data_IF_330230553349
#
_entry.id   IF_330230553349
#
_cell.length_a   1.000
_cell.length_b   1.000
_cell.length_c   1.000
_cell.angle_alpha   90.00
_cell.angle_beta   90.00
_cell.angle_gamma   90.00
#
_symmetry.space_group_name_H-M   'P 1'
#
loop_
_entity.id
_entity.type
_entity.pdbx_description
1 polymer ?
#
# COMPACT_ATOMS: atom_id res chain seq x y z
N UNK A 1 1.30 -8.37 -30.02
CA UNK A 1 2.41 -8.87 -29.59
C UNK A 1 3.20 -7.61 -28.90
N UNK A 2 3.97 -8.55 -27.55
CA UNK A 2 5.24 -7.63 -26.95
C UNK A 2 6.27 -7.51 -27.82
N UNK A 3 6.74 -6.30 -28.23
CA UNK A 3 8.15 -6.04 -28.96
C UNK A 3 9.27 -6.10 -28.04
N UNK A 4 9.70 -7.28 -27.74
CA UNK A 4 10.76 -7.25 -27.01
C UNK A 4 12.32 -7.76 -27.71
N UNK A 5 13.50 -7.02 -27.49
CA UNK A 5 14.71 -7.82 -27.84
C UNK A 5 15.25 -8.78 -27.14
N UNK A 6 15.36 -10.23 -27.80
CA UNK A 6 15.40 -11.28 -27.26
C UNK A 6 17.14 -11.65 -26.47
N UNK A 7 17.90 -10.80 -26.77
CA UNK A 7 19.24 -10.76 -26.20
C UNK A 7 19.41 -10.07 -24.83
N UNK A 8 18.17 -9.12 -24.90
CA UNK A 8 18.18 -8.34 -23.51
C UNK A 8 18.06 -9.76 -22.17
N UNK A 9 18.88 -9.45 -21.05
CA UNK A 9 18.21 -9.44 -20.08
C UNK A 9 16.74 -9.72 -19.52
N UNK A 10 16.12 -10.69 -19.29
CA UNK A 10 14.83 -10.63 -18.58
C UNK A 10 15.08 -9.31 -17.57
N UNK A 11 15.75 -9.47 -16.79
CA UNK A 11 15.24 -8.30 -15.44
C UNK A 11 15.20 -6.55 -15.86
N UNK A 12 16.12 -6.42 -17.08
CA UNK A 12 16.21 -5.30 -17.77
C UNK A 12 14.86 -4.63 -18.53
N UNK A 13 13.84 -5.37 -18.54
CA UNK A 13 12.46 -5.30 -18.98
C UNK A 13 11.37 -4.73 -18.14
N UNK A 14 10.44 -4.28 -18.67
CA UNK A 14 9.23 -3.96 -17.89
C UNK A 14 8.45 -4.97 -17.26
N UNK A 15 8.52 -5.33 -16.29
CA UNK A 15 7.56 -6.01 -15.21
C UNK A 15 6.15 -7.08 -16.33
N UNK A 16 5.65 -5.83 -17.34
CA UNK A 16 4.71 -6.44 -18.10
C UNK A 16 5.26 -7.25 -19.31
N UNK A 17 6.41 -7.13 -20.05
CA UNK A 17 6.76 -7.81 -20.77
C UNK A 17 7.32 -8.90 -20.48
N UNK A 18 8.63 -8.84 -18.83
CA UNK A 18 8.62 -10.12 -18.32
C UNK A 18 7.49 -11.14 -17.97
N UNK A 19 6.16 -10.53 -17.20
CA UNK A 19 4.68 -11.24 -17.54
C UNK A 19 4.59 -12.15 -19.00
N UNK A 20 4.40 -11.72 -19.78
CA UNK A 20 4.22 -11.95 -21.10
C UNK A 20 5.53 -13.09 -21.70
N UNK A 21 6.39 -12.94 -21.20
CA UNK A 21 7.62 -14.01 -21.58
C UNK A 21 7.27 -14.97 -20.84
N UNK A 22 6.96 -14.89 -19.40
CA UNK A 22 6.66 -16.35 -18.44
C UNK A 22 5.73 -17.02 -19.27
N UNK A 23 4.64 -16.77 -19.88
CA UNK A 23 3.12 -16.92 -20.39
C UNK A 23 3.75 -17.36 -22.00
N UNK A 24 4.83 -16.47 -22.56
CA UNK A 24 5.02 -17.57 -24.00
C UNK A 24 5.65 -18.89 -23.43
N UNK A 25 6.79 -18.39 -22.46
CA UNK A 25 7.56 -19.81 -21.76
C UNK A 25 6.24 -20.96 -21.76
N UNK A 26 5.46 -20.77 -20.81
CA UNK A 26 4.63 -21.76 -21.00
C UNK A 26 3.63 -22.46 -21.64
N UNK A 27 3.24 -21.62 -22.85
CA UNK A 27 2.80 -21.94 -23.84
C UNK A 27 3.54 -23.15 -25.02
N UNK A 28 4.98 -22.55 -24.82
CA UNK A 28 5.82 -23.34 -25.94
C UNK A 28 6.29 -25.15 -25.32
N UNK A 29 5.27 -25.34 -24.57
CA UNK A 29 5.10 -26.59 -23.96
C UNK A 29 4.11 -27.04 -24.38
N UNK A 30 3.06 -26.74 -24.99
CA UNK A 30 1.38 -26.68 -25.79
C UNK A 30 0.13 -27.14 -24.99
N UNK A 31 1.01 -26.11 -23.65
CA UNK A 31 0.38 -26.57 -22.38
C UNK A 31 -1.67 -26.20 -22.87
N UNK A 32 -2.26 -27.40 -22.13
CA UNK A 32 -3.40 -27.10 -22.41
C UNK A 32 -4.19 -26.56 -21.19
N UNK A 33 -3.76 -26.33 -20.01
CA UNK A 33 -4.33 -25.88 -18.86
C UNK A 33 -3.05 -24.91 -18.65
N UNK A 34 -3.48 -23.48 -18.19
CA UNK A 34 -2.15 -22.44 -17.77
C UNK A 34 -2.88 -22.08 -16.55
N UNK A 35 -2.10 -22.00 -15.46
CA UNK A 35 -2.30 -21.46 -14.39
C UNK A 35 -1.47 -20.12 -14.28
N UNK A 36 -2.28 -18.99 -13.40
CA UNK A 36 -1.76 -17.81 -13.75
C UNK A 36 -2.50 -17.32 -11.77
N UNK A 37 -1.42 -16.96 -11.08
CA UNK A 37 -1.41 -16.87 -9.56
C UNK A 37 -0.78 -14.99 -9.65
N UNK A 38 -2.05 -14.68 -9.67
CA UNK A 38 -2.13 -12.91 -9.14
C UNK A 38 -1.22 -12.22 -10.54
N UNK A 39 -1.65 -12.60 -11.39
CA UNK A 39 -0.55 -11.61 -13.00
C UNK A 39 -0.49 -10.80 -13.28
N UNK A 40 -1.56 -10.04 -12.67
CA UNK A 40 -2.06 -8.30 -12.73
C UNK A 40 -1.20 -7.29 -11.29
N UNK A 41 -0.97 -8.24 -10.87
CA UNK A 41 -0.34 -7.45 -9.10
C UNK A 41 0.68 -6.07 -9.67
N UNK A 42 1.58 -6.69 -10.36
CA UNK A 42 2.21 -5.73 -10.80
C UNK A 42 2.16 -4.68 -11.85
N UNK A 43 1.12 -4.64 -12.66
CA UNK A 43 0.50 -4.62 -14.54
C UNK A 43 -0.07 -2.86 -13.73
N UNK A 44 -0.22 -2.40 -14.67
CA UNK A 44 -0.21 -1.32 -14.87
C UNK A 44 -1.75 -1.15 -15.47
N UNK A 45 -2.92 -0.93 -15.82
CA UNK A 45 -4.44 -0.91 -16.48
C UNK A 45 -4.67 -1.34 -17.82
N UNK A 46 -3.51 -0.50 -18.58
CA UNK A 46 -3.34 -1.16 -20.15
C UNK A 46 -2.80 -2.32 -20.30
N UNK A 47 -1.69 -2.57 -19.48
CA UNK A 47 -0.84 -3.55 -19.46
C UNK A 47 -1.91 -5.03 -18.65
N UNK A 48 -2.66 -4.89 -18.32
CA UNK A 48 -3.81 -5.94 -17.84
C UNK A 48 -4.66 -5.83 -18.88
N UNK A 49 -5.24 -4.86 -19.38
CA UNK A 49 -6.30 -4.92 -20.63
C UNK A 49 -5.35 -5.86 -21.98
N UNK A 50 -4.03 -5.80 -22.43
CA UNK A 50 -2.93 -6.15 -22.78
C UNK A 50 -3.56 -8.02 -22.32
N UNK A 51 -3.13 -8.45 -21.24
CA UNK A 51 -2.76 -9.42 -20.51
C UNK A 51 -4.04 -10.23 -20.67
N UNK A 52 -5.55 -9.54 -20.29
CA UNK A 52 -6.66 -9.95 -21.10
C UNK A 52 -6.84 -10.41 -22.71
N UNK A 53 -6.53 -9.50 -23.47
CA UNK A 53 -6.89 -9.99 -24.52
C UNK A 53 -6.23 -11.12 -25.05
N UNK A 54 -4.67 -11.54 -24.56
CA UNK A 54 -4.19 -12.78 -24.38
C UNK A 54 -4.85 -13.97 -23.73
N UNK A 55 -5.54 -13.96 -22.74
CA UNK A 55 -6.12 -14.88 -22.39
C UNK A 55 -7.51 -15.22 -23.20
N UNK A 56 -8.04 -14.59 -23.43
CA UNK A 56 -9.24 -14.15 -24.00
C UNK A 56 -8.53 -15.20 -26.02
N UNK A 57 -7.46 -14.70 -26.14
CA UNK A 57 -7.23 -15.80 -27.25
C UNK A 57 -6.60 -16.59 -27.14
N UNK A 58 -6.35 -17.44 -25.99
CA UNK A 58 -5.48 -18.57 -25.84
C UNK A 58 -6.78 -19.35 -25.16
N UNK A 59 -8.05 -18.74 -24.87
CA UNK A 59 -9.34 -19.83 -24.64
C UNK A 59 -9.86 -19.64 -25.55
N UNK A 60 -9.88 -18.84 -26.71
CA UNK A 60 -10.51 -19.22 -28.23
C UNK A 60 -9.71 -20.36 -28.91
N UNK A 61 -8.26 -20.45 -28.08
CA UNK A 61 -7.28 -21.71 -28.95
C UNK A 61 -7.28 -23.02 -28.60
N UNK A 62 -8.51 -22.92 -27.14
CA UNK A 62 -9.32 -24.06 -26.37
C UNK A 62 -7.64 -24.71 -25.45
N UNK A 63 -7.38 -23.36 -24.75
CA UNK A 63 -6.40 -23.53 -23.50
C UNK A 63 -7.10 -23.00 -22.43
N UNK A 64 -7.58 -24.47 -21.74
CA UNK A 64 -7.91 -23.62 -20.22
C UNK A 64 -7.31 -23.29 -19.24
N UNK A 65 -8.08 -22.04 -18.43
CA UNK A 65 -6.92 -20.96 -18.32
C UNK A 65 -7.43 -20.90 -16.01
N UNK A 66 -6.83 -21.11 -15.65
CA UNK A 66 -6.81 -20.81 -14.13
C UNK A 66 -6.48 -19.63 -13.73
N UNK A 67 -7.39 -18.57 -13.08
CA UNK A 67 -6.59 -17.38 -13.37
C UNK A 67 -7.06 -17.07 -11.33
N UNK A 68 -6.43 -16.67 -10.44
CA UNK A 68 -5.93 -16.29 -9.54
C UNK A 68 -5.76 -15.22 -9.13
N UNK A 69 -6.78 -14.54 -8.76
CA UNK A 69 -6.74 -13.16 -8.06
C UNK A 69 -7.53 -12.64 -6.84
N UNK A 70 -6.63 -11.43 -5.96
CA UNK A 70 -8.13 -11.15 -4.95
C UNK A 70 -9.16 -9.72 -6.00
N UNK A 71 -8.54 -9.54 -6.86
CA UNK A 71 -8.95 -8.20 -7.45
C UNK A 71 -10.13 -8.58 -8.05
N UNK A 72 -11.52 -7.74 -7.73
CA UNK A 72 -12.92 -8.90 -8.01
C UNK A 72 -13.12 -8.22 -9.34
N UNK A 73 -12.86 -6.69 -9.42
CA UNK A 73 -13.17 -6.34 -11.28
C UNK A 73 -12.40 -6.86 -12.35
N UNK A 74 -11.33 -7.57 -12.01
CA UNK A 74 -10.46 -8.48 -12.78
C UNK A 74 -10.96 -10.12 -13.02
N UNK A 75 -11.62 -10.25 -12.07
CA UNK A 75 -12.44 -11.77 -11.71
C UNK A 75 -13.97 -11.71 -13.16
N UNK A 76 -14.12 -10.76 -12.50
CA UNK A 76 -15.98 -10.43 -13.33
C UNK A 76 -15.45 -9.90 -14.89
N UNK A 77 -14.21 -9.44 -15.12
CA UNK A 77 -14.08 -8.90 -16.70
C UNK A 77 -13.62 -10.38 -17.15
N UNK A 78 -13.45 -11.51 -16.44
CA UNK A 78 -12.13 -12.13 -17.63
C UNK A 78 -12.66 -13.44 -17.04
N UNK A 79 -13.25 -14.11 -16.00
CA UNK A 79 -13.67 -15.73 -15.40
C UNK A 79 -14.84 -15.36 -16.22
N UNK A 80 -15.09 -17.21 -16.59
CA UNK A 80 -16.82 -17.45 -16.53
C UNK A 80 -17.43 -18.41 -15.82
N UNK A 81 -16.19 -18.87 -14.42
CA UNK A 81 -16.17 -19.84 -13.03
C UNK A 81 -15.96 -19.14 -12.30
N UNK A 82 -16.16 -19.02 -11.00
CA UNK A 82 -15.02 -18.85 -10.02
C UNK A 82 -15.41 -19.87 -9.25
N UNK A 83 -14.11 -20.17 -8.38
CA UNK A 83 -14.22 -20.94 -7.25
C UNK A 83 -13.67 -20.25 -5.43
N UNK A 84 -14.45 -19.86 -4.57
CA UNK A 84 -13.59 -19.33 -3.20
C UNK A 84 -13.39 -20.48 -3.03
N UNK A 85 -12.09 -20.38 -2.06
CA UNK A 85 -11.29 -21.02 -1.47
C UNK A 85 -10.84 -20.03 0.27
N UNK A 86 -11.41 -20.67 1.27
CA UNK A 86 -11.42 -19.60 2.29
C UNK A 86 -10.52 -20.55 3.17
N UNK A 87 -9.41 -20.69 3.96
CA UNK A 87 -8.32 -21.19 5.05
C UNK A 87 -8.11 -22.43 4.14
N UNK A 88 -7.99 -22.99 3.02
CA UNK A 88 -7.41 -23.94 2.91
C UNK A 88 -8.59 -25.00 2.28
N UNK A 89 -9.79 -24.40 1.83
CA UNK A 89 -11.31 -24.96 1.92
C UNK A 89 -12.10 -24.59 0.77
N UNK A 90 -12.64 -25.01 -0.05
CA UNK A 90 -13.49 -24.50 -1.21
C UNK A 90 -14.95 -24.27 -0.64
N UNK A 91 -15.21 -23.37 -0.09
CA UNK A 91 -16.52 -23.00 0.26
C UNK A 91 -17.45 -22.06 -0.51
N UNK A 92 -17.37 -22.11 -1.84
CA UNK A 92 -18.48 -22.12 -2.88
C UNK A 92 -17.76 -22.37 -4.74
N UNK A 93 -18.21 -22.85 -5.53
CA UNK A 93 -17.99 -22.96 -6.80
C UNK A 93 -19.53 -22.41 -8.10
N UNK A 94 -19.40 -21.88 -8.46
CA UNK A 94 -20.39 -21.41 -9.68
C UNK A 94 -19.92 -20.73 -10.70
N UNK A 95 -20.84 -20.41 -11.35
CA UNK A 95 -20.84 -19.08 -12.66
C UNK A 95 -20.99 -17.85 -12.30
N UNK A 96 -20.07 -17.31 -12.80
CA UNK A 96 -19.43 -16.09 -12.43
C UNK A 96 -20.35 -14.95 -12.43
N UNK A 97 -21.47 -15.17 -13.26
CA UNK A 97 -22.60 -14.23 -13.73
C UNK A 97 -23.94 -14.70 -13.02
N UNK A 98 -23.72 -15.28 -11.76
CA UNK A 98 -24.40 -15.73 -10.31
C UNK A 98 -24.42 -15.44 -9.74
N UNK A 99 -23.16 -14.55 -8.97
CA UNK A 99 -22.58 -14.18 -7.71
C UNK A 99 -22.43 -12.96 -7.96
N UNK A 100 -22.76 -12.19 -6.71
CA UNK A 100 -22.85 -10.38 -6.95
C UNK A 100 -21.78 -10.32 -6.18
N UNK A 101 -21.09 -9.31 -6.35
CA UNK A 101 -20.02 -8.87 -5.48
C UNK A 101 -19.86 -8.55 -4.09
N UNK A 102 -21.30 -8.52 -3.54
CA UNK A 102 -21.46 -8.50 -2.34
C UNK A 102 -20.92 -10.12 -1.92
N UNK A 103 -21.89 -10.84 -2.51
CA UNK A 103 -22.05 -12.08 -1.92
C UNK A 103 -20.21 -12.80 -2.26
N UNK A 104 -19.94 -12.11 -3.08
CA UNK A 104 -18.29 -13.01 -3.63
C UNK A 104 -17.29 -12.38 -2.44
N UNK A 105 -17.95 -11.23 -1.34
CA UNK A 105 -16.51 -10.70 -0.75
C UNK A 105 -16.96 -11.54 0.67
N UNK A 106 -18.12 -11.65 0.83
CA UNK A 106 -19.00 -12.14 2.25
C UNK A 106 -18.52 -13.20 2.00
N UNK A 107 -18.85 -14.36 1.22
CA UNK A 107 -18.39 -15.48 1.05
C UNK A 107 -16.44 -15.41 1.11
N UNK A 108 -15.52 -14.85 0.61
CA UNK A 108 -14.59 -14.99 0.82
C UNK A 108 -13.91 -14.48 2.60
N UNK A 109 -14.92 -13.70 2.89
CA UNK A 109 -14.59 -13.22 4.21
C UNK A 109 -15.13 -13.55 5.17
N UNK A 110 -16.20 -14.59 4.87
CA UNK A 110 -16.76 -15.40 5.89
C UNK A 110 -17.85 -14.40 7.14
N UNK A 111 -18.57 -13.32 6.15
CA UNK A 111 -19.61 -12.28 7.26
C UNK A 111 -20.78 -12.60 6.20
N UNK A 112 -21.15 -11.86 6.92
CA UNK A 112 -22.84 -11.71 6.56
C UNK A 112 -22.69 -10.77 5.63
N UNK A 113 -23.57 -10.90 4.49
CA UNK A 113 -23.78 -9.71 3.20
C UNK A 113 -23.99 -8.42 3.99
N UNK A 114 -25.23 -8.37 5.06
CA UNK A 114 -26.01 -6.91 5.72
C UNK A 114 -24.35 -6.50 6.49
N UNK A 115 -23.67 -7.26 6.89
CA UNK A 115 -22.05 -7.05 7.81
C UNK A 115 -21.47 -5.84 7.01
N UNK A 116 -21.41 -6.19 5.64
CA UNK A 116 -20.65 -5.60 4.50
C UNK A 116 -21.48 -4.04 3.92
N UNK A 117 -22.59 -4.14 3.61
CA UNK A 117 -23.26 -3.17 3.22
C UNK A 117 -23.54 -1.96 4.15
N UNK A 118 -23.22 -1.98 5.52
CA UNK A 118 -22.98 -0.94 6.17
C UNK A 118 -22.15 -0.78 7.12
N UNK A 119 -20.69 -1.08 6.28
CA UNK A 119 -19.39 -1.11 7.26
C UNK A 119 -18.27 -0.46 5.73
N UNK A 120 -19.17 0.66 5.00
CA UNK A 120 -18.35 1.12 3.77
C UNK A 120 -17.64 -0.44 3.21
N UNK A 121 -17.04 0.40 2.01
CA UNK A 121 -15.72 -0.26 1.15
C UNK A 121 -14.35 -0.79 1.56
N UNK A 122 -14.14 -0.04 2.57
CA UNK A 122 -12.93 -0.68 3.53
C UNK A 122 -13.40 -0.87 4.85
N UNK A 123 -12.12 -1.30 5.78
CA UNK A 123 -12.33 -1.22 7.17
C UNK A 123 -11.77 -0.18 7.88
N UNK A 124 -11.87 0.89 7.04
CA UNK A 124 -11.58 1.98 8.01
C UNK A 124 -12.39 2.60 9.10
N UNK A 125 -11.96 3.15 9.80
CA UNK A 125 -13.07 3.85 10.87
C UNK A 125 -12.33 5.35 10.88
N UNK A 126 -13.46 5.82 10.12
CA UNK A 126 -12.72 7.21 10.11
C UNK A 126 -12.68 8.23 11.75
N UNK A 127 -11.30 8.79 12.46
CA UNK A 127 -11.69 9.84 13.26
C UNK A 127 -12.38 10.90 13.05
N UNK A 128 -13.30 11.56 13.50
CA UNK A 128 -13.87 12.56 13.17
C UNK A 128 -13.44 13.47 13.62
N UNK A 129 -12.81 14.85 12.48
CA UNK A 129 -12.14 15.53 12.72
C UNK A 129 -11.52 16.79 13.35
N UNK A 130 -10.79 16.49 13.43
CA UNK A 130 -10.19 17.03 15.15
C UNK A 130 -9.91 18.41 14.58
N UNK A 131 -10.18 19.29 15.82
CA UNK A 131 -9.86 21.04 15.48
C UNK A 131 -8.44 20.94 14.57
N UNK A 132 -8.70 22.02 14.08
CA UNK A 132 -7.51 22.75 13.35
C UNK A 132 -6.62 23.37 14.44
N UNK A 133 -6.85 23.45 15.52
CA UNK A 133 -5.96 24.16 16.49
C UNK A 133 -4.61 23.14 17.04
N UNK A 134 -4.74 22.03 16.36
CA UNK A 134 -3.66 20.49 16.40
C UNK A 134 -2.64 20.46 16.35
N UNK A 135 -1.92 20.13 16.99
CA UNK A 135 0.02 20.86 16.81
C UNK A 135 0.49 19.96 15.78
N UNK A 136 0.91 20.85 14.96
CA UNK A 136 1.97 20.70 13.89
C UNK A 136 3.16 19.69 13.72
N UNK A 137 2.75 18.27 13.24
CA UNK A 137 3.90 18.08 13.45
C UNK A 137 5.39 18.00 12.49
N UNK A 138 4.19 17.96 10.94
CA UNK A 138 4.84 18.50 10.20
C UNK A 138 4.57 19.16 9.02
N UNK A 139 5.55 20.23 8.49
CA UNK A 139 5.49 21.29 7.62
C UNK A 139 6.21 20.90 6.56
N UNK A 140 5.84 20.46 5.12
CA UNK A 140 6.73 20.28 4.02
C UNK A 140 6.39 21.47 2.85
N UNK A 141 7.56 22.53 2.41
CA UNK A 141 6.87 23.76 1.54
C UNK A 141 7.68 23.06 0.41
N UNK A 142 7.52 23.45 -0.88
CA UNK A 142 7.78 23.27 -2.23
C UNK A 142 9.03 22.24 -2.02
N UNK A 143 8.49 21.05 -1.68
CA UNK A 143 9.55 19.86 -1.81
C UNK A 143 10.09 19.46 -3.38
N UNK A 144 10.84 19.50 -3.57
CA UNK A 144 11.57 18.61 -4.55
C UNK A 144 12.42 17.61 -4.70
N UNK A 145 12.07 16.04 -4.39
CA UNK A 145 13.01 15.10 -4.80
C UNK A 145 12.49 14.01 -5.80
N UNK A 146 13.61 13.66 -6.54
CA UNK A 146 13.82 12.60 -7.37
C UNK A 146 13.76 13.51 -9.12
N UNK A 147 12.85 12.52 -9.96
CA UNK A 147 12.43 13.00 -11.41
C UNK A 147 11.04 13.57 -10.81
N UNK A 148 10.37 12.78 -10.28
CA UNK A 148 8.86 12.77 -10.45
C UNK A 148 8.02 14.22 -9.05
N UNK A 149 8.71 14.70 -8.25
CA UNK A 149 7.88 14.78 -7.00
C UNK A 149 8.81 16.99 -7.54
N UNK A 150 7.77 17.63 -7.91
CA UNK A 150 8.68 18.73 -8.19
C UNK A 150 8.53 20.37 -6.99
N UNK A 151 7.28 20.09 -6.78
CA UNK A 151 6.76 21.43 -5.92
C UNK A 151 5.53 20.56 -4.75
N UNK A 152 5.96 20.07 -4.04
CA UNK A 152 4.94 19.40 -3.06
C UNK A 152 5.12 20.27 -1.92
N UNK A 153 3.88 20.51 -1.59
CA UNK A 153 3.68 21.66 0.06
C UNK A 153 2.38 20.74 0.66
N UNK A 154 2.56 20.15 2.29
CA UNK A 154 1.57 20.18 3.01
C UNK A 154 1.67 20.10 4.61
N UNK A 155 0.84 20.08 5.52
CA UNK A 155 1.31 19.93 6.55
C UNK A 155 0.53 18.72 7.37
N UNK A 156 0.95 18.06 8.44
CA UNK A 156 0.38 16.75 8.79
C UNK A 156 0.14 17.12 10.36
N UNK A 157 -1.10 17.18 11.05
CA UNK A 157 -1.04 17.50 12.51
C UNK A 157 -1.20 16.38 13.34
N UNK A 158 -0.49 16.07 14.52
CA UNK A 158 -0.97 15.40 15.60
C UNK A 158 -2.51 14.54 15.97
N UNK A 159 -2.44 13.22 15.44
CA UNK A 159 -3.87 12.62 15.35
C UNK A 159 -4.43 12.59 13.99
N UNK A 160 -3.93 12.71 13.05
CA UNK A 160 -3.88 13.16 11.75
C UNK A 160 -3.72 11.81 10.61
N UNK A 161 -4.77 11.56 9.97
CA UNK A 161 -4.33 10.82 8.58
C UNK A 161 -4.87 11.60 7.70
N UNK A 162 -3.18 11.95 6.98
CA UNK A 162 -3.32 12.77 5.66
C UNK A 162 -3.12 11.97 4.37
N UNK A 163 -4.01 11.51 3.50
CA UNK A 163 -3.97 10.75 2.65
C UNK A 163 -3.63 11.85 1.38
N UNK A 164 -2.77 10.75 0.43
CA UNK A 164 -2.00 11.14 -1.06
C UNK A 164 -2.37 10.27 -1.77
N UNK A 165 -3.40 11.17 -2.64
CA UNK A 165 -3.75 10.89 -4.05
C UNK A 165 -3.15 11.43 -4.94
N UNK A 166 -2.93 10.35 -5.77
CA UNK A 166 -2.59 10.46 -7.18
C UNK A 166 -2.50 9.56 -8.41
N UNK A 167 -2.31 10.50 -9.57
CA UNK A 167 -1.93 8.92 -10.66
C UNK A 167 -0.72 8.47 -10.39
N UNK A 168 -0.30 6.92 -10.76
CA UNK A 168 1.32 6.89 -11.13
C UNK A 168 2.21 7.55 -11.96
N UNK A 169 3.67 7.95 -10.98
CA UNK A 169 4.87 8.96 -11.77
C UNK A 169 3.70 10.39 -10.79
N UNK A 170 3.22 10.55 -10.16
CA UNK A 170 2.76 11.76 -9.79
C UNK A 170 3.82 12.22 -8.50
N UNK A 171 4.99 11.09 -8.13
CA UNK A 171 5.77 11.90 -6.87
C UNK A 171 5.46 11.50 -6.09
N UNK A 172 4.70 10.73 -5.78
CA UNK A 172 3.89 10.03 -3.99
C UNK A 172 4.96 9.72 -3.05
N UNK A 173 5.74 8.73 -4.04
CA UNK A 173 6.95 8.05 -3.42
C UNK A 173 8.09 8.87 -3.00
N UNK A 174 8.50 9.35 -3.82
CA UNK A 174 9.41 10.36 -3.86
C UNK A 174 9.62 11.46 -2.96
N UNK A 175 8.18 12.11 -2.51
CA UNK A 175 7.93 12.89 -1.52
C UNK A 175 8.46 12.34 0.10
N UNK A 176 7.48 11.04 -0.18
CA UNK A 176 7.73 10.18 1.29
C UNK A 176 9.24 9.91 1.61
N UNK A 177 10.26 9.60 0.85
CA UNK A 177 11.48 9.30 0.54
C UNK A 177 11.58 10.78 1.23
N UNK A 178 11.76 11.72 0.52
CA UNK A 178 12.30 13.21 0.65
C UNK A 178 12.33 13.82 2.19
N UNK A 179 11.22 13.53 2.40
CA UNK A 179 10.73 13.77 4.00
C UNK A 179 11.38 12.62 4.81
N UNK A 180 11.37 11.81 4.69
CA UNK A 180 11.90 10.64 5.63
C UNK A 180 13.75 10.52 5.80
N UNK A 181 14.05 10.94 4.43
CA UNK A 181 15.58 11.05 4.27
C UNK A 181 16.49 9.79 3.31
N UNK A 182 15.00 9.50 3.05
CA UNK A 182 16.12 8.03 1.69
C UNK A 182 16.13 8.47 0.83
N UNK A 183 15.10 9.42 0.25
CA UNK A 183 14.92 10.14 -0.84
C UNK A 183 16.19 11.54 -0.95
N UNK A 184 16.86 12.00 -1.76
CA UNK A 184 18.22 13.49 -1.35
C UNK A 184 16.90 14.04 -1.86
N UNK A 185 16.23 15.50 -0.95
CA UNK A 185 15.72 16.58 -1.18
C UNK A 185 16.36 17.31 -2.01
N UNK A 186 15.85 17.57 -3.42
CA UNK A 186 16.33 18.36 -4.14
C UNK A 186 15.83 20.06 -4.15
N UNK A 187 15.01 20.47 -3.54
CA UNK A 187 14.54 21.58 -3.23
C UNK A 187 13.23 21.57 -2.57
N UNK A 188 13.06 22.87 -1.81
CA UNK A 188 11.89 23.05 -0.39
C UNK A 188 12.45 22.98 0.68
N UNK A 189 11.77 22.87 1.71
CA UNK A 189 11.90 22.70 3.31
C UNK A 189 11.30 21.89 3.57
N UNK A 190 11.82 21.24 5.05
CA UNK A 190 10.59 20.29 5.97
C UNK A 190 11.13 20.78 7.09
N UNK A 191 9.88 21.20 8.48
CA UNK A 191 9.66 21.03 9.41
C UNK A 191 9.26 20.42 10.27
N UNK A 192 9.80 19.72 11.26
CA UNK A 192 9.80 18.71 12.41
C UNK A 192 9.14 19.60 13.92
N UNK A 193 8.03 19.51 14.25
CA UNK A 193 7.74 20.25 15.21
C UNK A 193 8.02 22.13 15.42
N UNK A 194 8.24 22.25 14.36
CA UNK A 194 8.42 24.21 14.17
C UNK A 194 9.85 24.12 13.91
N UNK A 195 11.15 22.91 14.22
CA UNK A 195 12.20 22.86 14.24
C UNK A 195 12.67 22.35 12.71
N UNK A 196 13.47 23.20 11.70
CA UNK A 196 13.88 22.67 10.76
C UNK A 196 14.57 21.58 10.28
N UNK A 197 14.17 20.75 9.61
CA UNK A 197 14.41 19.08 9.51
C UNK A 197 15.09 19.18 7.90
N UNK A 198 16.56 18.66 8.37
CA UNK A 198 17.14 18.61 6.95
C UNK A 198 17.84 17.46 7.40
N UNK A 199 17.03 15.78 6.90
CA UNK A 199 17.37 14.33 6.97
C UNK A 199 18.43 14.12 5.71
N UNK A 200 19.92 13.70 5.95
CA UNK A 200 21.33 13.05 5.12
C UNK A 200 20.85 11.74 4.74
N UNK A 201 20.05 10.88 5.58
CA UNK A 201 19.82 9.23 5.72
C UNK A 201 18.54 9.22 6.10
N UNK A 202 18.21 7.80 5.88
CA UNK A 202 16.91 6.92 6.53
C UNK A 202 17.00 7.37 7.78
N UNK A 203 18.19 7.05 8.47
CA UNK A 203 18.49 6.92 9.92
C UNK A 203 18.27 8.53 10.68
N UNK A 204 18.54 9.47 10.46
CA UNK A 204 18.54 10.95 10.10
C UNK A 204 16.71 10.82 10.70
N UNK A 205 16.15 10.08 9.90
CA UNK A 205 14.73 10.43 9.93
C UNK A 205 13.99 9.62 11.03
N UNK A 206 14.89 8.61 11.05
CA UNK A 206 14.87 7.50 12.15
C UNK A 206 14.28 8.08 13.52
N UNK A 207 15.85 8.45 14.10
CA UNK A 207 16.26 9.48 15.03
C UNK A 207 15.53 10.34 14.95
N UNK A 208 15.13 11.09 14.45
CA UNK A 208 14.01 12.16 14.58
C UNK A 208 12.74 12.28 14.54
N UNK A 209 12.41 10.41 15.15
CA UNK A 209 11.18 10.07 15.49
C UNK A 209 9.68 9.94 14.05
N UNK A 210 10.37 9.61 12.89
CA UNK A 210 9.55 9.43 11.44
C UNK A 210 9.58 8.17 11.54
N UNK A 211 9.11 7.08 10.87
CA UNK A 211 8.82 5.61 10.33
C UNK A 211 8.30 5.66 9.13
N UNK A 212 8.64 4.80 8.04
CA UNK A 212 7.98 4.64 7.14
C UNK A 212 8.18 2.74 6.69
N UNK A 213 7.00 2.66 6.10
CA UNK A 213 6.90 1.70 5.31
C UNK A 213 6.66 1.83 3.89
N UNK A 214 7.40 0.94 3.06
CA UNK A 214 7.69 1.20 1.98
C UNK A 214 6.81 0.46 0.75
N UNK A 215 6.52 1.07 -0.41
CA UNK A 215 5.72 0.42 -1.53
C UNK A 215 5.99 -1.47 -1.52
N UNK A 216 7.33 -1.45 -1.76
CA UNK A 216 7.76 -2.63 -2.14
C UNK A 216 8.88 -3.27 -0.97
N UNK A 217 7.38 -4.35 -0.17
CA UNK A 217 7.89 -4.42 1.04
C UNK A 217 9.20 -5.56 0.81
N UNK A 218 9.11 -6.48 -0.49
CA UNK A 218 10.20 -7.73 -0.65
C UNK A 218 11.66 -7.00 -0.72
N UNK A 219 11.74 -6.02 -1.73
CA UNK A 219 12.90 -5.03 -1.80
C UNK A 219 13.62 -4.59 -0.74
N UNK A 220 12.45 -3.18 -0.83
CA UNK A 220 13.28 -2.30 0.52
C UNK A 220 12.70 -2.34 1.84
N UNK A 221 11.56 -3.23 1.67
CA UNK A 221 10.72 -2.96 3.56
C UNK A 221 12.00 -4.52 3.99
N UNK A 222 11.47 -5.75 4.17
CA UNK A 222 12.11 -6.67 4.94
C UNK A 222 13.12 -7.49 4.62
N UNK A 223 14.12 -7.82 5.22
CA UNK A 223 14.80 -8.81 4.92
C UNK A 223 14.58 -10.26 4.95
N UNK A 224 14.25 -10.98 3.60
CA UNK A 224 13.26 -12.02 4.07
C UNK A 224 14.27 -13.43 4.58
N UNK A 225 15.46 -13.19 4.67
CA UNK A 225 16.14 -14.47 5.16
C UNK A 225 16.15 -14.27 6.57
N UNK A 226 15.82 -12.79 7.53
CA UNK A 226 16.17 -12.64 8.49
C UNK A 226 14.67 -13.24 9.60
N UNK A 227 15.13 -13.44 10.65
CA UNK A 227 13.64 -13.68 11.32
C UNK A 227 12.83 -12.67 11.71
N UNK A 228 11.61 -13.09 12.23
CA UNK A 228 10.37 -11.87 12.42
C UNK A 228 11.25 -10.90 13.37
N UNK A 229 11.73 -12.07 14.70
CA UNK A 229 12.33 -10.94 15.50
C UNK A 229 13.08 -9.76 15.19
N UNK A 230 14.53 -10.26 14.33
CA UNK A 230 15.70 -9.30 13.89
C UNK A 230 14.94 -8.63 12.55
N UNK A 231 13.86 -8.88 12.27
CA UNK A 231 13.15 -7.81 11.36
C UNK A 231 12.78 -6.51 12.06
N UNK A 232 11.64 -6.78 12.83
CA UNK A 232 11.11 -5.80 13.82
C UNK A 232 12.35 -4.94 14.60
N UNK A 233 13.05 -6.12 15.24
CA UNK A 233 14.02 -4.92 16.11
C UNK A 233 14.79 -3.99 14.89
N UNK A 234 15.71 -4.61 13.98
CA UNK A 234 16.16 -3.50 13.35
C UNK A 234 16.08 -1.60 13.47
N UNK A 235 14.92 -1.43 13.55
CA UNK A 235 15.01 -0.21 13.54
C UNK A 235 15.18 0.25 15.11
N UNK A 236 15.10 -0.59 15.85
CA UNK A 236 14.98 -0.29 17.79
C UNK A 236 16.80 -1.08 17.94
N UNK A 237 17.55 -1.53 17.31
CA UNK A 237 18.54 -2.10 17.47
C UNK A 237 19.86 -1.40 19.33
N UNK A 238 19.49 -0.08 18.41
CA UNK A 238 20.05 0.90 19.78
C UNK A 238 19.65 0.97 21.16
N UNK A 239 17.85 0.24 21.50
CA UNK A 239 17.18 0.13 22.21
C UNK A 239 17.16 -1.27 23.29
N UNK A 240 17.30 -2.17 22.26
CA UNK A 240 17.38 -3.43 22.41
C UNK A 240 18.70 -4.13 22.42
N UNK A 241 20.20 -3.16 22.36
CA UNK A 241 21.63 -3.68 22.63
C UNK A 241 22.29 -2.87 23.54
N UNK A 242 22.76 -3.74 24.65
CA UNK A 242 23.71 -3.15 25.73
C UNK A 242 25.30 -3.45 25.17
N UNK A 243 26.29 -2.64 25.05
CA UNK A 243 27.50 -2.94 24.90
C UNK A 243 28.29 -2.90 23.43
N UNK A 244 26.98 -3.08 22.50
CA UNK A 244 26.94 -3.51 21.16
C UNK A 244 26.67 -4.95 20.83
N UNK A 245 26.11 -5.51 22.07
CA UNK A 245 25.83 -7.09 21.75
C UNK A 245 24.06 -6.71 22.34
N UNK A 246 23.18 -7.28 21.53
CA UNK A 246 21.51 -7.47 21.40
C UNK A 246 21.14 -8.29 22.51
N UNK A 247 20.12 -7.74 23.64
CA UNK A 247 19.59 -8.61 24.37
C UNK A 247 18.68 -9.33 24.30
N UNK A 248 18.67 -10.18 23.98
CA UNK A 248 17.87 -11.16 23.50
C UNK A 248 16.74 -11.28 23.93
N UNK A 249 16.58 -11.45 25.01
CA UNK A 249 15.45 -11.44 26.20
C UNK A 249 14.43 -9.88 26.01
N UNK A 250 15.15 -8.97 26.02
CA UNK A 250 14.11 -7.51 25.80
C UNK A 250 14.04 -7.32 24.32
N UNK A 251 14.66 -8.11 23.53
CA UNK A 251 14.18 -8.18 22.15
C UNK A 251 13.03 -9.12 21.97
N UNK A 252 13.02 -9.83 22.84
CA UNK A 252 12.14 -11.23 22.22
C UNK A 252 10.47 -10.36 23.34
N UNK A 253 10.68 -10.28 24.17
CA UNK A 253 9.72 -9.45 24.75
C UNK A 253 8.92 -8.29 24.52
N UNK A 254 9.86 -7.36 23.32
CA UNK A 254 9.54 -6.26 22.45
C UNK A 254 8.85 -6.72 21.31
N UNK A 255 9.35 -7.85 20.60
CA UNK A 255 8.18 -8.67 19.85
C UNK A 255 7.56 -9.18 19.75
N UNK A 256 7.43 -9.94 20.52
CA UNK A 256 6.18 -10.90 21.37
C UNK A 256 5.18 -9.89 21.73
N UNK A 257 5.45 -8.51 22.11
CA UNK A 257 4.20 -7.54 22.08
C UNK A 257 3.52 -7.16 20.58
N UNK A 258 4.56 -7.19 19.84
CA UNK A 258 4.20 -6.43 19.01
C UNK A 258 3.37 -7.57 17.65
N UNK A 259 3.83 -8.79 17.96
CA UNK A 259 3.37 -9.94 17.25
C UNK A 259 1.69 -10.19 17.85
N UNK A 260 1.67 -9.93 19.28
CA UNK A 260 0.31 -10.18 19.61
C UNK A 260 -0.85 -9.13 19.60
N UNK A 261 -0.12 -7.64 19.62
CA UNK A 261 -0.79 -6.27 19.10
C UNK A 261 -1.40 -6.18 17.72
N UNK A 262 -0.36 -7.05 16.82
CA UNK A 262 -0.73 -6.79 14.99
C UNK A 262 -1.57 -8.44 15.00
N UNK A 263 -1.44 -8.84 15.28
CA UNK A 263 -2.13 -10.64 15.30
C UNK A 263 -1.18 -10.92 13.99
N UNK A 264 0.13 -11.04 13.97
CA UNK A 264 1.13 -11.94 13.37
C UNK A 264 1.02 -13.42 13.46
N UNK A 265 0.51 -14.05 12.47
CA UNK A 265 0.42 -15.33 12.43
C UNK A 265 1.93 -16.08 11.93
N UNK A 266 2.29 -16.74 12.92
CA UNK A 266 3.68 -17.20 12.44
C UNK A 266 4.53 -18.89 13.33
N UNK A 267 4.85 -19.60 13.24
CA UNK A 267 5.20 -20.45 14.34
C UNK A 267 6.13 -20.25 15.37
N UNK A 268 6.69 -18.99 15.21
CA UNK A 268 7.42 -18.54 16.42
C UNK A 268 8.25 -16.92 15.76
N UNK A 269 8.80 -16.46 16.77
CA UNK A 269 9.53 -15.26 16.39
C UNK A 269 10.97 -14.99 15.52
N UNK A 270 11.44 -16.41 15.69
CA UNK A 270 12.56 -17.19 15.07
C UNK A 270 12.18 -17.30 13.26
N UNK A 271 11.20 -17.78 12.83
CA UNK A 271 10.47 -17.92 11.36
C UNK A 271 11.15 -16.93 10.53
N UNK A 272 11.60 -17.17 9.54
CA UNK A 272 12.39 -16.14 8.63
C UNK A 272 10.68 -15.61 7.97
N UNK A 273 11.24 -14.55 7.67
CA UNK A 273 9.58 -13.46 7.21
C UNK A 273 8.90 -13.97 5.80
N UNK A 274 10.35 -14.38 4.99
CA UNK A 274 9.94 -14.96 3.74
C UNK A 274 8.62 -16.22 3.59
N UNK A 275 8.72 -17.11 4.38
CA UNK A 275 7.96 -18.28 4.61
C UNK A 275 6.25 -17.42 5.06
N UNK A 276 6.43 -16.28 5.35
CA UNK A 276 5.29 -15.70 5.90
C UNK A 276 3.87 -15.20 4.68
N UNK A 277 2.93 -15.38 5.05
CA UNK A 277 1.88 -14.68 3.85
C UNK A 277 2.52 -13.34 3.47
N UNK A 278 1.75 -12.85 2.77
CA UNK A 278 1.59 -11.24 2.22
C UNK A 278 1.43 -10.39 3.47
N UNK A 279 -0.10 -10.64 3.77
CA UNK A 279 -0.63 -10.09 4.94
C UNK A 279 -0.03 -10.00 6.36
N UNK A 280 1.31 -11.12 6.50
CA UNK A 280 1.70 -11.30 7.65
C UNK A 280 3.15 -10.56 7.62
N UNK A 281 3.70 -11.06 6.55
CA UNK A 281 4.68 -9.55 5.99
C UNK A 281 4.43 -8.30 6.12
N UNK A 282 3.42 -7.81 5.82
CA UNK A 282 2.88 -7.03 5.90
C UNK A 282 3.00 -6.22 7.64
N UNK A 283 2.30 -6.91 8.31
CA UNK A 283 2.05 -6.95 9.95
C UNK A 283 3.22 -6.39 10.48
N UNK A 284 4.77 -7.56 9.63
CA UNK A 284 5.68 -7.40 10.50
C UNK A 284 6.56 -6.07 10.08
N UNK A 285 6.33 -5.69 9.09
CA UNK A 285 7.05 -4.28 8.28
C UNK A 285 6.38 -3.29 9.25
N UNK A 286 5.11 -3.05 9.12
CA UNK A 286 4.41 -2.24 10.02
C UNK A 286 4.51 -2.43 11.91
N UNK A 287 4.82 -3.56 12.39
CA UNK A 287 5.56 -3.90 13.73
C UNK A 287 7.19 -3.55 14.05
N UNK A 288 7.77 -3.20 12.68
CA UNK A 288 8.88 -2.32 12.64
C UNK A 288 8.83 -1.17 12.56
N UNK A 289 8.09 -0.28 12.02
CA UNK A 289 7.72 0.80 11.82
C UNK A 289 7.03 1.18 13.34
N UNK A 290 6.29 0.76 14.02
CA UNK A 290 5.62 0.82 15.12
C UNK A 290 6.78 0.94 16.07
N UNK A 291 7.55 0.12 16.28
CA UNK A 291 8.28 -0.30 17.14
C UNK A 291 9.43 0.70 17.51
N UNK A 292 9.66 1.43 16.72
CA UNK A 292 10.33 3.05 16.78
C UNK A 292 9.71 4.13 17.70
N UNK A 293 8.20 3.85 17.84
CA UNK A 293 6.97 4.76 18.69
C UNK A 293 7.20 6.19 17.72
N UNK A 294 7.49 6.12 16.56
CA UNK A 294 7.18 7.74 15.82
C UNK A 294 6.10 8.07 15.99
N UNK A 295 6.47 9.53 16.04
CA UNK A 295 5.43 10.64 15.71
C UNK A 295 4.63 10.74 14.26
N UNK A 296 5.48 10.36 13.39
CA UNK A 296 5.31 10.39 12.07
C UNK A 296 5.45 9.17 11.47
N UNK A 297 3.99 8.71 11.11
CA UNK A 297 4.01 7.44 10.28
C UNK A 297 3.73 7.64 8.89
N UNK A 298 4.73 7.09 8.03
CA UNK A 298 4.51 7.47 6.77
C UNK A 298 4.31 5.75 6.02
N UNK A 299 3.34 5.79 5.26
CA UNK A 299 2.55 4.62 5.07
C UNK A 299 2.56 4.40 3.37
N UNK A 300 3.34 3.96 2.71
CA UNK A 300 3.62 3.90 1.46
C UNK A 300 3.04 2.57 1.22
N UNK A 301 1.97 2.41 0.22
CA UNK A 301 1.07 1.69 -0.18
C UNK A 301 0.36 0.36 0.96
N UNK A 302 0.17 0.61 2.33
CA UNK A 302 0.30 -0.64 2.93
C UNK A 302 -0.69 -1.70 3.00
N UNK A 303 -1.25 -1.82 1.71
CA UNK A 303 -2.36 -2.56 1.56
C UNK A 303 -2.03 -3.46 0.49
N UNK A 304 -1.22 -3.10 -0.33
CA UNK A 304 -0.56 -3.75 -1.64
C UNK A 304 -0.03 -5.05 -1.71
N UNK A 305 -0.71 -6.27 -2.55
CA UNK A 305 -0.18 -7.24 -2.98
C UNK A 305 -0.58 -8.37 -1.71
N UNK A 306 -1.45 -7.75 -0.73
CA UNK A 306 -2.06 -8.74 0.22
C UNK A 306 -3.73 -9.14 0.04
N UNK A 307 -4.31 -10.38 1.03
CA UNK A 307 -5.50 -10.92 0.43
C UNK A 307 -6.13 -9.63 1.36
N UNK A 308 -7.92 -9.85 0.64
CA UNK A 308 -9.10 -8.89 1.02
C UNK A 308 -8.95 -8.73 2.83
N UNK A 309 -8.93 -10.27 3.43
CA UNK A 309 -8.70 -10.44 4.87
C UNK A 309 -7.71 -9.32 5.47
N UNK A 310 -6.73 -10.03 4.91
CA UNK A 310 -5.06 -9.28 5.56
C UNK A 310 -5.51 -7.92 5.44
N UNK A 311 -6.09 -6.92 4.19
CA UNK A 311 -6.36 -5.64 3.95
C UNK A 311 -7.07 -5.11 4.96
N UNK A 312 -7.92 -6.04 4.96
CA UNK A 312 -9.12 -5.65 6.38
C UNK A 312 -8.82 -5.16 7.80
N UNK A 313 -7.87 -6.48 7.84
CA UNK A 313 -6.94 -5.99 9.32
C UNK A 313 -6.28 -5.45 9.03
N UNK A 314 -5.42 -5.09 8.41
CA UNK A 314 -4.28 -3.69 8.01
C UNK A 314 -5.05 -2.32 8.27
N UNK A 315 -5.70 -2.42 7.59
CA UNK A 315 -6.78 -1.17 7.62
C UNK A 315 -6.82 -0.75 9.29
N UNK A 316 -8.34 -1.40 9.88
CA UNK A 316 -8.41 -1.33 11.14
C UNK A 316 -7.23 -0.98 11.91
N UNK A 317 -5.85 -1.53 11.90
CA UNK A 317 -4.80 -1.60 12.47
C UNK A 317 -4.21 -0.01 12.58
N UNK A 318 -4.22 0.43 11.11
CA UNK A 318 -4.26 2.22 11.26
C UNK A 318 -5.28 2.74 11.97
N UNK A 319 -6.50 2.33 11.69
CA UNK A 319 -7.67 3.40 12.15
C UNK A 319 -7.10 3.16 13.72
N UNK A 320 -7.19 2.05 14.35
CA UNK A 320 -6.55 2.08 15.89
C UNK A 320 -5.56 2.59 16.51
N UNK A 321 -4.35 2.64 15.71
CA UNK A 321 -3.11 3.32 16.23
C UNK A 321 -3.32 4.78 16.02
N UNK A 322 -4.74 5.96 15.29
CA UNK A 322 -4.09 6.76 14.85
C UNK A 322 -5.69 7.56 16.35
N UNK A 323 -6.62 5.81 16.77
CA UNK A 323 -7.53 6.48 17.43
C UNK A 323 -7.02 6.13 19.06
N UNK A 324 -6.14 5.62 19.18
CA UNK A 324 -4.95 5.54 20.60
C UNK A 324 -4.26 6.26 21.05
N UNK A 325 -3.64 6.66 19.72
CA UNK A 325 -2.11 7.48 20.35
C UNK A 325 -2.56 8.99 19.46
N UNK A 326 -3.05 10.29 20.01
CA UNK A 326 -3.19 11.22 19.47
C UNK A 326 -1.72 12.24 19.09
N UNK A 327 -0.94 11.60 19.52
CA UNK A 327 0.24 12.26 19.22
C UNK A 327 1.23 11.63 17.76
N UNK A 328 0.39 10.66 16.99
CA UNK A 328 0.99 10.43 15.81
C UNK A 328 0.32 10.98 14.51
N UNK A 329 1.07 11.29 13.87
CA UNK A 329 0.62 11.33 12.29
C UNK A 329 0.47 10.71 11.30
N UNK A 330 -0.09 10.51 10.67
CA UNK A 330 0.13 9.93 9.52
C UNK A 330 0.23 10.14 8.13
N UNK A 331 0.82 9.89 7.27
CA UNK A 331 0.71 10.44 6.09
C UNK A 331 0.89 8.89 4.94
N UNK A 332 -0.90 8.69 3.94
CA UNK A 332 -0.57 7.24 4.06
C UNK A 332 -1.44 7.39 2.19
N UNK A 333 0.02 6.67 1.42
CA UNK A 333 -0.15 6.81 0.29
C UNK A 333 -0.83 5.79 -0.12
N UNK A 334 -1.68 5.73 -1.37
CA UNK A 334 -2.62 4.52 -1.64
C UNK A 334 -2.65 5.06 -2.90
N UNK A 335 -2.99 3.46 -3.67
CA UNK A 335 -3.25 4.09 -5.30
C UNK A 335 -5.06 3.58 -5.48
N UNK A 336 -5.55 3.06 -3.91
CA UNK A 336 -6.91 2.49 -3.76
C UNK A 336 -7.39 4.27 -3.53
N UNK A 337 -8.16 4.46 -4.21
CA UNK A 337 -8.75 5.98 -3.53
C UNK A 337 -9.70 5.72 -2.46
N UNK A 338 -11.09 4.43 -2.19
CA UNK A 338 -11.75 4.15 -1.63
C UNK A 338 -10.36 4.12 -0.31
N UNK A 339 -9.70 3.67 -0.49
CA UNK A 339 -8.14 3.47 1.48
C UNK A 339 -8.38 5.15 1.52
N UNK A 340 -7.44 5.65 0.45
CA UNK A 340 -7.50 7.33 0.82
C UNK A 340 -9.04 8.45 1.64
N UNK A 341 -9.90 8.06 0.72
CA UNK A 341 -11.32 8.81 1.07
C UNK A 341 -11.77 8.55 2.26
N UNK A 342 -11.53 6.75 2.69
CA UNK A 342 -12.26 6.49 3.60
C UNK A 342 -11.20 5.97 5.40
N UNK A 343 -10.22 6.29 4.65
CA UNK A 343 -8.82 5.79 6.06
C UNK A 343 -8.07 7.11 6.11
N UNK A 344 -8.84 8.73 5.35
CA UNK A 344 -7.94 9.68 6.11
C UNK A 344 -8.63 11.06 6.06
N UNK A 345 -8.45 11.96 7.21
CA UNK A 345 -8.82 13.16 7.81
C UNK A 345 -8.81 14.14 6.12
N UNK A 346 -7.70 14.38 5.65
CA UNK A 346 -7.91 15.39 4.89
C UNK A 346 -7.01 14.83 3.83
N UNK A 347 -7.37 14.63 2.16
CA UNK A 347 -6.75 14.39 1.12
C UNK A 347 -5.78 15.38 0.59
N UNK A 348 -4.23 15.17 0.03
CA UNK A 348 -3.17 15.77 -0.79
C UNK A 348 -3.56 15.53 -2.06
N UNK A 349 -3.78 15.71 -3.41
CA UNK A 349 -3.73 15.63 -4.62
C UNK A 349 -2.41 16.12 -5.21
N UNK A 350 -2.07 15.18 -5.93
CA UNK A 350 -0.45 14.85 -6.54
C UNK A 350 -0.74 14.66 -7.71
N UNK A 351 -0.41 15.88 -8.60
CA UNK A 351 -0.33 15.41 -10.61
C UNK A 351 1.07 16.19 -10.77
N UNK A 352 1.06 15.57 -12.03
CA UNK A 352 2.85 16.19 -12.37
C UNK A 352 3.79 16.75 -11.08
N UNK A 353 3.74 16.21 -10.03
CA UNK A 353 4.86 16.32 -9.30
C UNK A 353 4.57 17.31 -8.34
N UNK A 354 3.28 17.91 -8.28
CA UNK A 354 2.69 19.04 -7.81
C UNK A 354 1.76 18.87 -7.10
N UNK A 355 1.59 19.10 -5.54
CA UNK A 355 0.31 19.18 -4.67
C UNK A 355 -0.78 20.60 -5.47
N UNK A 356 -1.71 20.24 -6.36
CA UNK A 356 -2.63 20.43 -6.80
C UNK A 356 -4.06 20.96 -5.96
N UNK A 357 -3.85 20.27 -4.96
CA UNK A 357 -5.29 20.52 -3.98
C UNK A 357 -5.02 19.88 -2.24
N UNK A 358 -5.79 20.16 -1.97
CA UNK A 358 -6.36 19.60 -0.40
C UNK A 358 -7.62 19.52 -0.37
N UNK A 359 -8.33 18.57 -0.19
CA UNK A 359 -9.92 18.26 0.37
C UNK A 359 -10.22 17.51 1.52
N UNK A 360 -11.47 17.76 1.77
CA UNK A 360 -11.89 16.84 3.28
C UNK A 360 -12.33 15.72 2.59
N UNK A 361 -11.47 14.70 3.24
CA UNK A 361 -12.30 13.18 3.04
C UNK A 361 -13.71 13.29 3.41
N UNK A 362 -13.89 13.46 4.21
CA UNK A 362 -15.28 13.71 4.27
C UNK A 362 -16.26 14.47 3.78
N UNK A 363 -16.07 14.77 2.35
CA UNK A 363 -16.83 15.68 1.57
C UNK A 363 -17.03 15.16 0.06
N UNK A 364 -15.40 14.76 -0.26
CA UNK A 364 -15.17 14.37 -1.38
C UNK A 364 -15.98 12.87 -1.93
N UNK A 365 -16.14 12.74 -3.07
CA UNK A 365 -16.64 11.69 -4.02
C UNK A 365 -15.21 10.83 -4.70
N UNK A 366 -15.43 9.45 -5.30
CA UNK A 366 -14.37 9.15 -6.03
C UNK A 366 -14.40 9.79 -7.36
N UNK A 367 -15.65 10.19 -8.16
CA UNK A 367 -16.01 11.22 -8.85
C UNK A 367 -14.85 12.61 -8.81
N UNK A 368 -15.12 13.03 -8.02
CA UNK A 368 -14.38 14.23 -7.43
C UNK A 368 -12.38 14.21 -7.46
N UNK A 369 -12.40 13.26 -6.66
CA UNK A 369 -10.80 12.45 -6.45
C UNK A 369 -10.13 12.45 -7.85
N UNK A 370 -10.83 11.64 -8.33
CA UNK A 370 -10.01 11.56 -9.83
C UNK A 370 -10.40 12.39 -11.27
N UNK A 371 -11.68 13.50 -11.08
CA UNK A 371 -11.28 14.60 -11.64
C UNK A 371 -9.96 15.12 -11.27
N UNK A 372 -9.80 15.55 -9.92
CA UNK A 372 -8.60 16.18 -9.62
C UNK A 372 -7.36 15.50 -9.63
N UNK A 373 -7.29 14.25 -10.07
CA UNK A 373 -6.10 13.97 -10.50
C UNK A 373 -5.49 13.57 -11.84
N UNK A 374 -6.54 13.79 -12.69
CA UNK A 374 -7.00 13.50 -13.87
C UNK A 374 -6.98 14.74 -14.92
N UNK A 375 -7.63 15.80 -14.01
CA UNK A 375 -7.47 17.18 -14.94
C UNK A 375 -6.56 18.05 -15.21
N UNK A 376 -5.62 17.92 -16.50
CA UNK A 376 -4.77 18.33 -17.39
C UNK A 376 -5.31 20.10 -17.29
N UNK A 377 -4.79 20.96 -16.99
CA UNK A 377 -4.68 22.20 -16.69
C UNK A 377 -5.94 23.67 -17.49
N UNK A 378 -7.37 23.40 -17.16
CA UNK A 378 -8.01 23.91 -17.60
C UNK A 378 -9.35 23.72 -16.27
N UNK A 379 -9.07 24.44 -15.47
CA UNK A 379 -10.19 24.46 -14.70
C UNK A 379 -9.85 25.41 -13.54
N UNK A 380 -9.44 26.45 -13.54
CA UNK A 380 -8.54 27.46 -12.42
C UNK A 380 -10.07 28.22 -12.27
N UNK A 381 -11.34 28.16 -12.61
CA UNK A 381 -12.39 29.34 -12.20
C UNK A 381 -13.61 28.57 -11.39
N UNK A 382 -13.26 27.38 -10.83
CA UNK A 382 -14.37 26.99 -9.62
C UNK A 382 -13.92 27.04 -8.39
N UNK A 383 -12.60 27.69 -8.14
CA UNK A 383 -12.58 27.82 -6.45
C UNK A 383 -12.48 29.29 -5.98
N UNK A 384 -13.22 30.18 -6.73
CA UNK A 384 -13.70 31.17 -6.45
C UNK A 384 -14.92 31.55 -6.26
N UNK A 385 -16.25 30.45 -6.40
CA UNK A 385 -17.18 30.97 -5.77
C UNK A 385 -17.71 30.14 -4.60
N UNK A 386 -16.87 29.92 -3.43
CA UNK A 386 -17.63 29.12 -2.43
C UNK A 386 -16.29 30.05 -1.61
N UNK A 387 -16.32 31.45 -1.31
CA UNK A 387 -15.84 32.06 -0.13
C UNK A 387 -17.02 32.58 0.64
#
# INVERSE_FOLDING_TARGET
GVTADPRLPLQSVSTATQQMVAIARALSFDARLLIMDEPTSSLHDREVDTLFEVIRGLRDDGVSVVFVSHKLDELYRICDTVTILRDGRTVRTGPMAEISRIELVSTMLGRAPETIETAGQTAFVRTENRDASAHVLLDARNVAAGDLCRDASFTLHAGEVVGVAGLLGSGRSELAGAVYGAEPRIAGSVELEGTRFAPRSARDGLRAGLAITPEDRKVTGLVGQMSIAENISLSILDRVSRWGVVDEHAESELVGRYMKRLGIKASGQDQPVDELSGGNQQKVLLARSLASTPRVLILDEPTRGVDVGAKREIQRLISELVAQDEEVGVLMISSEMEEIIEGSNRIMVMRDGQTVAFLDAGSVTNGQLMMYMAAGGAHESAAEEVA
#
